data_IF_252853836187
#
_entry.id   IF_252853836187
#
_cell.length_a   1.000
_cell.length_b   1.000
_cell.length_c   1.000
_cell.angle_alpha   90.00
_cell.angle_beta   90.00
_cell.angle_gamma   90.00
#
_symmetry.space_group_name_H-M   'P 1'
#
loop_
_entity.id
_entity.type
_entity.pdbx_description
1 polymer ?
#
# COMPACT_ATOMS: atom_id res chain seq x y z
N UNK A 1 -20.16 -6.01 15.95
CA UNK A 1 -19.51 -5.38 15.27
C UNK A 1 -18.65 -5.63 13.78
N UNK A 2 -19.02 -5.07 12.60
CA UNK A 2 -18.31 -5.05 11.44
C UNK A 2 -16.81 -3.81 11.61
N UNK A 3 -16.09 -4.27 11.86
CA UNK A 3 -14.85 -3.25 11.93
C UNK A 3 -15.23 -2.44 10.15
N UNK A 4 -14.85 -0.85 10.34
CA UNK A 4 -14.66 -0.08 9.52
C UNK A 4 -13.98 -1.09 7.79
N UNK A 5 -14.49 -1.61 7.04
CA UNK A 5 -13.49 -1.96 6.18
C UNK A 5 -12.44 -0.72 5.38
N UNK A 6 -11.68 -0.86 6.02
CA UNK A 6 -10.73 0.53 5.74
C UNK A 6 -9.22 -0.47 4.95
N UNK A 7 -9.02 -0.21 4.06
CA UNK A 7 -8.30 -0.93 3.08
C UNK A 7 -6.89 -0.15 2.05
N UNK A 8 -5.47 -0.63 1.77
CA UNK A 8 -5.11 -0.14 0.80
C UNK A 8 -4.77 -0.94 0.15
N UNK A 9 -4.80 -1.29 -1.43
CA UNK A 9 -4.44 -2.33 -1.83
C UNK A 9 -3.85 -1.55 -3.31
N UNK A 10 -2.11 -2.18 -3.58
CA UNK A 10 -1.20 -1.87 -4.59
C UNK A 10 -0.93 -2.80 -5.63
N UNK A 11 -0.80 -2.96 -6.40
CA UNK A 11 -0.69 -3.98 -7.70
C UNK A 11 0.39 -4.07 -8.62
N UNK A 12 1.53 -4.56 -8.65
CA UNK A 12 2.24 -3.77 -9.54
C UNK A 12 2.99 -5.03 -10.77
N UNK A 13 3.62 -4.60 -12.05
CA UNK A 13 4.29 -5.30 -12.42
C UNK A 13 5.88 -4.98 -11.84
N UNK A 14 7.08 -6.14 -11.83
CA UNK A 14 8.02 -5.39 -11.56
C UNK A 14 8.74 -6.29 -12.43
N UNK A 15 10.21 -5.54 -12.76
CA UNK A 15 11.38 -6.24 -13.69
C UNK A 15 11.79 -7.79 -13.18
N UNK A 16 11.50 -8.62 -14.43
CA UNK A 16 12.78 -9.89 -14.03
C UNK A 16 13.72 -9.89 -13.13
N UNK A 17 14.20 -10.41 -11.97
CA UNK A 17 15.22 -10.02 -11.48
C UNK A 17 14.94 -8.97 -10.63
N UNK A 18 14.10 -8.54 -9.99
CA UNK A 18 13.86 -7.51 -9.05
C UNK A 18 12.82 -8.12 -8.16
N UNK A 19 11.90 -9.19 -8.49
CA UNK A 19 11.03 -9.27 -7.76
C UNK A 19 11.73 -9.70 -6.37
N UNK A 20 12.55 -10.72 -6.05
CA UNK A 20 13.27 -11.02 -4.79
C UNK A 20 13.80 -9.22 -3.93
N UNK A 21 14.30 -8.63 -4.85
CA UNK A 21 14.81 -7.56 -4.02
C UNK A 21 13.40 -6.82 -3.53
N UNK A 22 12.69 -6.56 -4.10
CA UNK A 22 11.49 -5.50 -3.83
C UNK A 22 10.79 -6.30 -3.05
N UNK A 23 10.29 -7.48 -3.00
CA UNK A 23 9.44 -8.62 -1.99
C UNK A 23 10.23 -8.37 -0.91
N UNK A 24 11.51 -8.44 -0.50
CA UNK A 24 12.42 -7.89 0.55
C UNK A 24 12.22 -6.61 1.43
N UNK A 25 12.15 -5.77 0.47
CA UNK A 25 12.11 -4.41 0.49
C UNK A 25 10.69 -4.13 0.92
N UNK A 26 9.69 -4.66 0.24
CA UNK A 26 8.46 -4.74 1.23
C UNK A 26 7.99 -5.06 2.40
N UNK A 27 8.15 -6.30 2.59
CA UNK A 27 8.25 -7.37 3.58
C UNK A 27 9.11 -6.47 4.90
N UNK A 28 10.17 -5.31 4.76
CA UNK A 28 10.38 -4.56 5.93
C UNK A 28 9.41 -3.30 6.46
N UNK A 29 9.01 -2.91 4.93
CA UNK A 29 7.40 -1.83 5.18
C UNK A 29 6.96 -2.50 5.63
N UNK A 30 6.10 -3.71 5.37
CA UNK A 30 5.26 -4.16 6.06
C UNK A 30 5.50 -4.46 7.43
N UNK A 31 6.83 -4.85 8.13
CA UNK A 31 6.95 -4.93 9.66
C UNK A 31 7.19 -3.85 10.19
N UNK A 32 7.20 -2.87 9.79
CA UNK A 32 7.17 -1.11 10.08
C UNK A 32 5.66 -0.92 10.21
N UNK A 33 4.77 -1.48 8.90
CA UNK A 33 3.56 -0.65 9.36
C UNK A 33 2.68 -1.21 10.18
N UNK A 34 3.02 -2.70 10.12
CA UNK A 34 1.97 -3.41 11.14
C UNK A 34 2.32 -3.07 12.57
N UNK A 35 3.52 -2.39 12.94
CA UNK A 35 3.82 -1.90 14.86
C UNK A 35 2.73 -0.64 14.08
N UNK A 36 2.37 -0.34 13.26
CA UNK A 36 2.00 1.54 13.57
C UNK A 36 0.28 1.31 14.49
N UNK A 37 0.02 2.62 15.07
CA UNK A 37 -1.37 2.40 15.95
C UNK A 37 -2.30 2.06 15.06
N UNK A 38 -3.24 1.42 15.03
CA UNK A 38 -4.66 1.51 14.03
C UNK A 38 -4.58 0.49 13.21
N UNK A 39 -2.86 0.04 13.03
CA UNK A 39 -3.02 -1.00 11.39
C UNK A 39 -3.70 -2.20 11.69
N UNK A 40 -4.54 -3.25 11.49
CA UNK A 40 -4.88 -3.97 11.37
C UNK A 40 -4.26 -5.25 10.95
N UNK A 41 -3.57 -5.20 9.47
CA UNK A 41 -2.94 -5.68 9.02
C UNK A 41 -2.24 -5.81 8.19
N UNK A 42 -1.23 -5.96 7.39
CA UNK A 42 -0.30 -5.88 6.39
C UNK A 42 0.34 -7.17 5.86
N UNK A 43 -0.07 -6.97 4.90
CA UNK A 43 0.65 -8.06 3.42
C UNK A 43 1.49 -8.05 2.38
N UNK A 44 2.47 -8.85 1.82
CA UNK A 44 2.70 -8.66 1.20
C UNK A 44 2.52 -9.98 0.22
N UNK A 45 2.00 -10.02 -1.78
CA UNK A 45 2.16 -11.52 -2.04
C UNK A 45 2.63 -10.92 -3.46
N UNK A 46 3.00 -12.23 -3.49
CA UNK A 46 3.54 -12.07 -5.02
C UNK A 46 3.01 -13.43 -6.00
N UNK A 47 2.92 -12.85 -7.22
CA UNK A 47 2.30 -14.19 -8.10
C UNK A 47 2.97 -14.24 -9.02
N UNK A 48 4.01 -15.36 -8.88
CA UNK A 48 4.53 -15.76 -10.13
C UNK A 48 3.96 -16.47 -11.81
N UNK A 49 3.25 -15.78 -12.19
CA UNK A 49 3.17 -15.86 -13.38
C UNK A 49 3.92 -15.65 -14.53
N UNK A 50 3.40 -15.44 -15.56
CA UNK A 50 4.20 -15.14 -16.77
C UNK A 50 4.85 -13.40 -16.51
N UNK A 51 4.03 -12.60 -15.97
CA UNK A 51 4.01 -11.39 -15.97
C UNK A 51 4.32 -11.17 -14.20
N UNK A 52 5.50 -10.94 -13.71
CA UNK A 52 5.44 -11.28 -11.92
C UNK A 52 4.82 -10.03 -11.54
N UNK A 53 3.64 -9.99 -10.87
CA UNK A 53 2.89 -9.05 -9.73
C UNK A 53 3.27 -9.17 -8.75
N UNK A 54 3.71 -8.04 -8.11
CA UNK A 54 3.51 -7.79 -6.64
C UNK A 54 2.75 -7.27 -5.82
N UNK A 55 1.67 -7.80 -4.77
CA UNK A 55 0.53 -6.50 -4.19
C UNK A 55 0.52 -7.22 -3.01
N UNK A 56 0.81 -5.15 -2.42
CA UNK A 56 0.74 -5.10 -1.22
C UNK A 56 -0.22 -4.27 -0.58
N UNK A 57 -1.08 -4.88 0.94
CA UNK A 57 -2.08 -4.41 1.37
C UNK A 57 -2.02 -3.89 2.40
N UNK A 58 -2.86 -3.14 3.35
CA UNK A 58 -2.63 -2.53 4.57
C UNK A 58 -4.18 -2.66 4.92
N UNK A 59 -4.73 -2.96 6.04
CA UNK A 59 -6.10 -2.74 6.30
C UNK A 59 -5.49 -2.31 7.90
N UNK A 60 -6.66 -0.98 7.93
CA UNK A 60 -6.33 0.17 9.23
C UNK A 60 -8.20 -0.02 9.95
N UNK A 61 -8.27 0.49 11.65
CA UNK A 61 -9.10 0.37 11.99
C UNK A 61 -10.18 1.58 11.68
N UNK A 62 -9.66 3.10 11.27
CA UNK A 62 -10.75 3.82 11.12
C UNK A 62 -9.63 4.13 9.62
N UNK A 63 -10.56 4.96 8.85
CA UNK A 63 -10.10 6.29 7.40
C UNK A 63 -9.13 7.37 7.95
N UNK A 64 -9.44 7.41 9.52
CA UNK A 64 -8.24 8.87 10.09
C UNK A 64 -7.06 8.31 9.89
N UNK A 65 -6.92 6.93 10.83
CA UNK A 65 -5.51 6.39 11.04
C UNK A 65 -4.64 5.85 9.46
N UNK A 66 -5.35 5.57 8.27
CA UNK A 66 -5.34 5.32 6.99
C UNK A 66 -4.62 6.84 7.01
N UNK A 67 -5.15 7.75 6.79
CA UNK A 67 -5.00 9.05 6.06
C UNK A 67 -3.43 9.41 7.32
N UNK A 68 -3.55 9.25 8.07
CA UNK A 68 -2.55 9.58 9.04
C UNK A 68 -1.03 8.72 8.33
N UNK A 69 -1.09 7.94 8.21
CA UNK A 69 -0.44 6.45 7.48
C UNK A 69 -0.14 7.60 5.91
N UNK A 70 -1.19 7.76 5.12
CA UNK A 70 -0.40 8.04 3.91
C UNK A 70 0.21 9.73 4.36
N UNK A 71 0.13 10.12 5.27
CA UNK A 71 0.93 11.38 5.58
C UNK A 71 2.20 11.40 5.80
N UNK A 72 2.34 10.18 6.21
CA UNK A 72 3.73 10.32 7.13
C UNK A 72 4.79 9.89 6.26
N UNK A 73 6.13 10.23 7.04
CA UNK A 73 7.57 10.34 6.36
C UNK A 73 7.66 9.00 5.60
N UNK A 74 7.14 7.57 6.79
CA UNK A 74 7.44 6.35 6.00
C UNK A 74 6.91 5.59 5.22
N UNK A 75 5.63 6.20 4.24
CA UNK A 75 5.07 5.97 3.57
C UNK A 75 5.86 6.41 1.97
N UNK A 76 6.63 7.59 2.47
CA UNK A 76 7.92 7.07 1.24
C UNK A 76 8.62 6.48 0.84
N UNK A 77 8.91 5.49 2.04
CA UNK A 77 9.49 4.01 1.47
C UNK A 77 9.02 3.18 0.35
N UNK A 78 7.86 3.35 0.89
CA UNK A 78 6.17 2.43 -0.10
C UNK A 78 6.67 2.93 -1.44
N UNK A 79 6.31 4.72 -1.26
CA UNK A 79 6.05 5.13 -2.70
C UNK A 79 7.46 5.33 -3.41
N UNK A 80 8.42 5.32 -2.79
CA UNK A 80 10.38 5.04 -3.53
C UNK A 80 10.46 3.28 -4.30
N UNK A 81 9.64 2.72 -3.87
CA UNK A 81 9.38 1.49 -4.45
C UNK A 81 8.39 1.47 -5.53
N UNK A 82 7.14 2.27 -5.84
CA UNK A 82 6.17 1.94 -7.01
C UNK A 82 7.24 2.95 -7.50
N UNK A 83 7.97 3.77 -8.07
CA UNK A 83 8.66 4.82 -8.81
C UNK A 83 9.47 3.51 -9.77
N UNK A 84 9.82 2.36 -9.16
CA UNK A 84 10.46 1.55 -9.83
C UNK A 84 9.89 0.59 -11.25
N UNK A 85 8.44 0.35 -10.68
CA UNK A 85 7.44 -0.03 -11.36
C UNK A 85 7.74 -0.06 -12.95
N UNK A 86 7.73 -0.84 -13.18
CA UNK A 86 7.67 -0.69 -15.12
C UNK A 86 6.09 -0.15 -15.53
N UNK A 87 5.12 -0.29 -15.18
CA UNK A 87 4.09 -0.02 -15.79
C UNK A 87 3.53 1.01 -14.64
N UNK A 88 2.60 1.93 -14.54
CA UNK A 88 1.83 2.68 -13.72
C UNK A 88 1.55 1.40 -12.56
N UNK A 89 1.23 1.83 -11.28
CA UNK A 89 0.85 0.74 -10.13
C UNK A 89 -0.72 0.82 -10.38
N UNK A 90 -1.78 -0.16 -9.72
CA UNK A 90 -2.93 -0.10 -9.52
C UNK A 90 -3.05 0.30 -8.50
N UNK A 91 -3.38 1.42 -7.86
CA UNK A 91 -3.91 1.49 -6.11
C UNK A 91 -5.60 1.48 -6.41
N UNK A 92 -5.98 0.98 -5.05
CA UNK A 92 -7.18 1.11 -4.60
C UNK A 92 -7.30 1.03 -3.05
N UNK A 93 -8.28 1.89 -2.70
CA UNK A 93 -8.47 2.03 -1.42
C UNK A 93 -10.23 1.77 -1.23
N UNK A 94 -10.41 1.12 -0.19
CA UNK A 94 -12.10 0.48 -0.20
C UNK A 94 -12.18 1.12 1.65
N UNK A 95 -13.05 2.56 1.37
CA UNK A 95 -13.30 2.73 2.52
C UNK A 95 -15.17 2.52 2.95
N UNK A 96 -15.01 1.54 3.53
CA UNK A 96 -16.70 1.10 4.13
C UNK A 96 -16.73 0.84 2.58
N UNK A 97 -18.18 1.43 1.65
CA UNK A 97 -18.98 0.95 0.91
C UNK A 97 -18.38 1.22 -0.28
N UNK A 98 -17.32 2.15 -0.12
CA UNK A 98 -16.58 3.60 -1.03
C UNK A 98 -15.43 2.95 -1.42
N UNK A 99 -14.84 3.20 -2.73
CA UNK A 99 -13.57 2.40 -3.70
C UNK A 99 -13.17 3.74 -4.18
N UNK A 100 -12.23 3.89 -4.05
CA UNK A 100 -11.14 5.09 -4.43
C UNK A 100 -9.81 4.53 -5.23
N UNK A 101 -9.30 5.78 -6.30
CA UNK A 101 -7.68 5.31 -6.82
C UNK A 101 -6.87 6.17 -6.02
N UNK A 102 -6.19 6.56 -7.03
CA UNK A 102 -5.31 7.28 -7.54
C UNK A 102 -5.91 9.18 -6.29
N UNK A 103 -6.69 9.17 -7.14
CA UNK A 103 -6.75 10.33 -6.81
C UNK A 103 -7.17 10.57 -5.12
N UNK A 104 -7.60 9.95 -4.21
CA UNK A 104 -7.96 9.53 -3.12
C UNK A 104 -6.33 10.16 -1.86
N UNK A 105 -5.23 8.90 -3.10
CA UNK A 105 -4.07 9.15 -2.41
C UNK A 105 -3.60 10.94 -2.32
N UNK A 106 -3.60 11.31 -3.97
CA UNK A 106 -2.93 12.68 -4.17
C UNK A 106 -4.14 13.58 -3.23
N UNK A 107 -5.42 13.69 -2.99
CA UNK A 107 -6.15 14.39 -1.97
C UNK A 107 -5.49 14.66 -0.83
N UNK A 108 -5.10 13.15 -0.12
CA UNK A 108 -4.75 13.32 0.95
C UNK A 108 -3.74 14.10 1.39
N UNK A 109 -2.71 13.80 0.58
CA UNK A 109 -1.51 14.37 0.69
C UNK A 109 -1.03 15.55 -0.10
N UNK A 110 -1.89 16.46 -0.62
CA UNK A 110 -2.42 17.74 -0.61
C UNK A 110 -2.21 18.64 0.38
N UNK A 111 -3.23 17.77 1.53
CA UNK A 111 -3.25 18.52 2.93
C UNK A 111 -2.50 18.01 3.93
N UNK A 112 -1.50 18.00 3.32
CA UNK A 112 0.20 17.79 4.38
C UNK A 112 0.34 19.05 5.01
N UNK A 113 0.73 19.61 6.18
CA UNK A 113 0.82 20.85 6.40
C UNK A 113 1.98 21.54 6.08
#
# INVERSE_FOLDING_TARGET
>A
MPSANVRMLIEWLVPLGQTRSITMALHTVAADTRAMHGCVGCSVATDIGKRPTVRYMEEWQTEDELRVRLQSDSFRHLVALLEDATEPPHIEFTLGDETRGLDFLEEVRANIP
#
